data_IF_401181747852
#
_entry.id   IF_401181747852
#
_cell.length_a   1.000
_cell.length_b   1.000
_cell.length_c   1.000
_cell.angle_alpha   90.00
_cell.angle_beta   90.00
_cell.angle_gamma   90.00
#
_symmetry.space_group_name_H-M   'P 1'
#
loop_
_entity.id
_entity.type
_entity.pdbx_description
1 polymer ?
#
# COMPACT_ATOMS: atom_id res chain seq x y z
N UNK A 1 -6.85 -4.95 -15.27
CA UNK A 1 -6.41 -4.92 -14.79
C UNK A 1 -5.55 -5.79 -14.66
N UNK A 2 -4.05 -5.99 -13.94
CA UNK A 2 -3.68 -5.97 -14.59
C UNK A 2 -3.19 -7.22 -14.04
N UNK A 3 -3.30 -6.85 -13.02
CA UNK A 3 -3.20 -8.28 -12.54
C UNK A 3 -3.04 -9.36 -13.41
N UNK A 4 -3.08 -9.60 -13.90
CA UNK A 4 -3.61 -10.69 -14.45
C UNK A 4 -2.08 -11.24 -14.87
N UNK A 5 -1.03 -10.44 -14.39
CA UNK A 5 -0.02 -10.99 -14.47
C UNK A 5 0.53 -11.91 -13.89
N UNK A 6 -0.19 -11.88 -12.64
CA UNK A 6 0.63 -13.10 -11.90
C UNK A 6 0.02 -14.11 -12.00
N UNK A 7 -0.82 -14.31 -12.66
CA UNK A 7 -1.41 -14.95 -12.96
C UNK A 7 -1.76 -16.24 -12.19
N UNK A 8 -1.68 -16.74 -12.73
CA UNK A 8 -2.35 -18.15 -12.27
C UNK A 8 -1.53 -18.64 -11.17
N UNK A 9 -0.24 -18.89 -11.26
CA UNK A 9 0.36 -19.44 -10.54
C UNK A 9 0.39 -19.01 -9.50
N UNK A 10 0.55 -17.81 -9.32
CA UNK A 10 0.56 -17.22 -7.77
C UNK A 10 -0.68 -16.78 -7.03
N UNK A 11 -1.83 -17.19 -7.28
CA UNK A 11 -2.15 -17.53 -7.17
C UNK A 11 -2.70 -17.91 -6.00
N UNK A 12 -2.20 -19.07 -5.22
CA UNK A 12 -2.83 -19.74 -4.65
C UNK A 12 -3.66 -19.11 -3.53
N UNK A 13 -2.33 -18.19 -2.91
CA UNK A 13 -2.82 -17.13 -1.83
C UNK A 13 -2.39 -16.13 -2.25
N UNK A 14 -2.62 -15.07 -0.81
CA UNK A 14 -1.95 -14.23 -1.09
C UNK A 14 -2.12 -13.18 -2.58
N UNK A 15 -3.56 -13.48 -2.88
CA UNK A 15 -3.52 -13.23 -4.48
C UNK A 15 -3.42 -11.31 -4.67
N UNK A 16 -1.99 -10.87 -5.59
CA UNK A 16 -1.61 -9.50 -5.59
C UNK A 16 -2.48 -8.91 -5.05
N UNK A 17 -4.12 -8.50 -6.17
CA UNK A 17 -4.87 -7.94 -5.86
C UNK A 17 -5.58 -7.80 -4.88
N UNK A 18 -5.23 -9.02 -3.82
CA UNK A 18 -5.66 -8.75 -2.62
C UNK A 18 -5.01 -8.36 -1.26
N UNK A 19 -3.44 -7.87 -1.59
CA UNK A 19 -2.40 -7.81 -1.04
C UNK A 19 -2.58 -6.27 -1.57
N UNK A 20 -3.25 -5.69 -2.73
CA UNK A 20 -2.92 -4.18 -2.94
C UNK A 20 -4.18 -3.51 -2.31
N UNK A 21 -5.71 -4.22 -2.76
CA UNK A 21 -6.27 -3.67 -1.37
C UNK A 21 -6.18 -3.56 -0.27
N UNK A 22 -6.05 -4.10 0.59
CA UNK A 22 -5.31 -4.51 1.66
C UNK A 22 -4.21 -3.12 2.16
N UNK A 23 -3.29 -2.88 1.37
CA UNK A 23 -2.62 -1.89 1.48
C UNK A 23 -3.54 -0.37 1.44
N UNK A 24 -4.23 -0.45 0.50
CA UNK A 24 -4.97 0.84 0.06
C UNK A 24 -6.05 1.32 1.08
N UNK A 25 -6.42 0.32 1.54
CA UNK A 25 -7.19 0.21 2.80
C UNK A 25 -6.70 0.71 4.44
N UNK A 26 -5.69 -0.37 4.42
CA UNK A 26 -4.94 -0.06 5.71
C UNK A 26 -4.14 1.95 5.64
N UNK A 27 -4.05 2.09 4.30
CA UNK A 27 -3.73 3.60 4.30
C UNK A 27 -4.88 4.42 4.70
N UNK A 28 -6.47 4.19 3.71
CA UNK A 28 -7.09 5.13 4.04
C UNK A 28 -7.97 4.70 5.13
N UNK A 29 -7.63 4.12 6.11
CA UNK A 29 -8.19 3.70 7.35
C UNK A 29 -7.30 4.88 8.32
N UNK A 30 -6.22 4.58 8.33
CA UNK A 30 -5.49 5.06 9.13
C UNK A 30 -4.84 6.36 8.65
N UNK A 31 -4.98 7.44 7.67
CA UNK A 31 -5.26 8.39 7.49
C UNK A 31 -7.06 9.35 8.05
N UNK A 32 -7.85 8.53 7.86
CA UNK A 32 -9.52 9.15 8.05
C UNK A 32 -9.29 8.90 9.92
N UNK A 33 -8.53 8.29 10.67
CA UNK A 33 -8.54 7.94 11.92
C UNK A 33 -7.97 9.43 12.47
N UNK A 34 -7.27 9.44 11.75
CA UNK A 34 -6.89 11.10 12.10
C UNK A 34 -6.91 12.09 11.55
N UNK A 35 -7.70 12.05 10.42
CA UNK A 35 -8.24 13.83 9.90
C UNK A 35 -9.44 12.55 9.02
N UNK A 36 -10.68 12.72 9.58
CA UNK A 36 -11.82 11.89 8.94
C UNK A 36 -12.45 12.87 7.88
N UNK A 37 -11.52 14.39 7.36
CA UNK A 37 -12.07 15.05 6.25
C UNK A 37 -10.96 15.05 5.26
N UNK A 38 -10.26 14.01 5.22
CA UNK A 38 -8.79 13.66 4.19
C UNK A 38 -10.17 13.18 3.02
N UNK A 39 -9.07 13.56 1.82
CA UNK A 39 -9.26 13.58 0.54
C UNK A 39 -8.12 12.34 0.14
N UNK A 40 -8.84 11.02 -0.05
CA UNK A 40 -7.63 10.05 -0.29
C UNK A 40 -7.65 9.37 -1.78
N UNK A 41 -6.80 9.47 -2.58
CA UNK A 41 -7.04 9.02 -3.52
C UNK A 41 -5.79 7.65 -3.80
N UNK A 42 -6.06 6.43 -3.09
CA UNK A 42 -4.91 6.25 -2.96
C UNK A 42 -4.62 4.46 -3.66
N UNK A 43 -3.91 4.34 -4.70
CA UNK A 43 -3.93 2.89 -5.42
C UNK A 43 -2.51 1.92 -4.90
N UNK A 44 -2.33 0.65 -5.22
CA UNK A 44 -1.57 0.29 -4.49
C UNK A 44 -1.22 -0.64 -5.55
N UNK A 45 -0.02 -0.93 -6.60
CA UNK A 45 0.59 -1.96 -6.98
C UNK A 45 1.71 -2.96 -6.47
N UNK A 46 1.16 -4.22 -6.50
CA UNK A 46 2.07 -4.97 -6.34
C UNK A 46 2.76 -6.24 -7.13
N UNK A 47 3.63 -6.61 -6.80
CA UNK A 47 4.40 -7.37 -7.90
C UNK A 47 5.60 -8.56 -7.14
N UNK A 48 5.62 -9.29 -7.73
CA UNK A 48 6.62 -9.94 -7.04
C UNK A 48 7.78 -9.58 -6.45
N UNK A 49 8.04 -9.56 -4.81
CA UNK A 49 9.02 -8.30 -4.25
C UNK A 49 8.61 -6.70 -4.05
N UNK A 50 7.69 -6.24 -4.62
CA UNK A 50 7.57 -4.89 -5.10
C UNK A 50 6.34 -4.22 -4.49
N UNK A 51 6.07 -3.18 -3.69
CA UNK A 51 4.85 -2.45 -3.39
C UNK A 51 5.25 -1.25 -3.93
N UNK A 52 4.23 -1.01 -4.28
CA UNK A 52 3.81 0.41 -4.92
C UNK A 52 3.11 1.52 -4.62
N UNK A 53 2.76 2.23 -3.53
CA UNK A 53 1.65 2.73 -3.22
C UNK A 53 1.64 3.98 -3.60
N UNK A 54 0.76 4.39 -4.64
CA UNK A 54 0.52 5.61 -4.68
C UNK A 54 -0.45 6.45 -5.07
N UNK A 55 -1.16 7.77 -5.58
CA UNK A 55 -2.10 8.56 -5.51
C UNK A 55 -2.02 9.54 -4.79
N UNK A 56 -3.15 10.24 -4.83
CA UNK A 56 -3.17 11.80 -4.25
C UNK A 56 -3.73 11.78 -3.09
N UNK A 57 -3.04 12.22 -1.77
CA UNK A 57 -3.80 12.56 -0.98
C UNK A 57 -3.78 13.60 -0.43
N UNK A 58 -4.88 14.96 0.41
CA UNK A 58 -4.89 16.01 1.01
C UNK A 58 -5.17 15.58 2.11
N UNK A 59 -4.50 15.79 2.97
CA UNK A 59 -4.61 15.67 4.64
C UNK A 59 -3.90 16.08 5.43
N UNK A 60 -4.24 16.43 6.84
CA UNK A 60 -3.69 16.87 7.59
C UNK A 60 -2.51 15.88 8.28
N UNK A 61 -2.86 14.33 8.22
CA UNK A 61 -2.18 13.39 9.41
C UNK A 61 -1.19 13.44 8.73
N UNK A 62 -0.35 12.31 9.15
CA UNK A 62 1.10 11.70 8.92
C UNK A 62 0.80 10.33 9.00
N UNK A 63 1.31 9.69 7.84
CA UNK A 63 1.57 8.17 8.03
C UNK A 63 2.66 7.51 7.61
N UNK A 64 3.00 6.32 8.35
CA UNK A 64 4.36 5.66 7.63
C UNK A 64 3.97 5.03 6.62
N UNK A 65 3.97 5.10 5.66
CA UNK A 65 3.47 4.31 4.56
C UNK A 65 4.33 3.60 4.12
N UNK A 66 5.53 3.48 4.09
CA UNK A 66 6.41 1.85 3.99
C UNK A 66 6.11 1.11 5.21
N UNK A 67 6.11 1.05 6.28
CA UNK A 67 6.15 0.42 7.60
C UNK A 67 4.40 0.00 7.44
N UNK A 68 3.93 0.60 7.32
CA UNK A 68 2.67 0.54 7.08
C UNK A 68 2.29 -1.03 6.27
N UNK A 69 2.91 -0.59 5.26
CA UNK A 69 2.44 -1.58 3.97
C UNK A 69 3.01 -2.67 4.26
N UNK A 70 4.31 -2.54 4.96
CA UNK A 70 4.93 -3.72 5.41
C UNK A 70 4.60 -4.69 6.60
N UNK A 71 3.35 -3.98 7.17
CA UNK A 71 2.41 -4.62 8.43
C UNK A 71 1.47 -5.60 8.03
N UNK A 72 1.00 -4.90 6.89
CA UNK A 72 -0.14 -5.18 6.04
C UNK A 72 0.74 -6.97 5.19
N UNK A 73 1.33 -6.53 4.38
CA UNK A 73 1.81 -7.79 3.86
C UNK A 73 2.66 -8.98 4.77
N UNK A 74 2.92 -9.11 6.18
CA UNK A 74 3.65 -9.60 7.01
C UNK A 74 2.10 -10.20 7.50
N UNK A 75 1.23 -9.46 8.15
CA UNK A 75 0.29 -9.74 8.22
C UNK A 75 -0.45 -10.41 7.47
N UNK A 76 -0.43 -10.69 6.02
CA UNK A 76 -1.21 -11.40 5.42
C UNK A 76 -0.81 -13.21 5.42
N UNK A 77 0.41 -12.76 5.71
CA UNK A 77 1.79 -13.52 6.22
C UNK A 77 2.73 -14.15 5.14
N UNK A 78 3.17 -13.06 4.01
CA UNK A 78 4.17 -12.65 2.87
C UNK A 78 5.45 -12.25 4.15
N UNK A 79 6.27 -13.56 5.29
CA UNK A 79 7.33 -13.05 5.47
C UNK A 79 8.54 -13.91 5.02
N UNK A 80 8.59 -14.66 4.59
CA UNK A 80 9.61 -14.90 3.79
C UNK A 80 9.87 -15.47 2.37
N UNK A 81 11.23 -14.74 2.27
CA UNK A 81 11.45 -14.69 0.57
C UNK A 81 10.98 -16.05 -0.50
N UNK A 82 10.92 -17.28 0.06
CA UNK A 82 10.56 -18.34 -0.34
C UNK A 82 9.78 -18.23 -0.77
N UNK A 83 8.46 -17.21 -0.54
CA UNK A 83 6.87 -17.31 -1.10
C UNK A 83 7.20 -16.31 -2.35
N UNK A 84 7.72 -15.73 -2.17
CA UNK A 84 8.13 -14.95 -3.71
C UNK A 84 7.81 -13.13 -2.95
N UNK A 85 7.69 -13.35 -1.73
CA UNK A 85 7.44 -11.96 -1.08
C UNK A 85 7.61 -11.86 0.08
N UNK A 86 8.53 -10.91 0.80
CA UNK A 86 8.46 -11.17 2.14
C UNK A 86 8.40 -9.65 2.31
N UNK A 87 7.51 -9.08 3.19
CA UNK A 87 6.66 -7.91 3.53
C UNK A 87 8.56 -7.26 4.52
N UNK A 88 8.81 -8.29 4.78
CA UNK A 88 10.21 -7.73 5.96
C UNK A 88 11.28 -6.85 5.06
N UNK A 89 11.73 -7.59 3.68
CA UNK A 89 12.71 -7.24 2.76
C UNK A 89 12.04 -6.84 1.58
N UNK A 90 10.61 -6.69 0.64
CA UNK A 90 10.33 -6.55 -0.52
C UNK A 90 10.39 -5.49 -0.71
N UNK A 91 10.65 -4.34 -1.63
CA UNK A 91 10.34 -2.96 -1.92
C UNK A 91 9.59 -2.60 -2.02
N UNK A 92 9.42 -0.96 -1.00
CA UNK A 92 7.98 -0.42 -0.89
C UNK A 92 8.31 0.99 -1.11
N UNK A 93 7.22 1.58 -2.87
CA UNK A 93 8.14 2.78 -3.36
C UNK A 93 6.74 3.54 -2.49
N UNK A 94 7.22 4.82 -2.32
CA UNK A 94 6.10 5.78 -2.09
C UNK A 94 6.15 6.49 -2.92
N UNK A 95 5.06 6.84 -3.86
CA UNK A 95 4.88 7.49 -4.83
C UNK A 95 3.19 8.48 -4.91
N UNK A 96 3.14 8.60 -3.43
CA UNK A 96 1.78 9.64 -3.00
C UNK A 96 2.61 10.98 -2.97
N UNK A 97 1.67 11.82 -3.58
CA UNK A 97 1.89 12.94 -3.86
C UNK A 97 1.78 14.05 -2.60
N UNK A 98 2.23 15.06 -2.24
CA UNK A 98 2.03 15.54 -1.02
C UNK A 98 0.68 15.38 -0.01
N UNK A 99 1.16 15.32 1.07
CA UNK A 99 -0.02 15.33 1.97
C UNK A 99 -0.36 16.21 3.15
N UNK A 100 0.22 16.99 2.80
CA UNK A 100 -0.32 17.93 4.00
C UNK A 100 -1.42 19.22 2.83
N UNK A 101 -2.10 19.61 4.09
CA UNK A 101 -3.34 20.77 3.30
C UNK A 101 -2.35 22.14 3.19
N UNK A 102 -1.46 22.15 4.19
CA UNK A 102 -1.19 22.87 4.04
C UNK A 102 -0.26 23.59 2.89
N UNK A 103 0.25 22.54 1.85
CA UNK A 103 0.64 22.81 1.01
C UNK A 103 -0.15 24.23 0.42
N UNK A 104 -1.19 23.87 0.27
CA UNK A 104 -2.08 24.82 -0.32
C UNK A 104 -1.46 25.96 0.05
N UNK A 105 -1.32 26.16 0.79
CA UNK A 105 -1.52 27.79 0.88
C UNK A 105 0.25 27.78 0.34
N UNK A 106 0.73 27.50 0.24
CA UNK A 106 1.82 27.61 -0.47
C UNK A 106 1.51 28.37 -1.68
#
# INVERSE_FOLDING_TARGET
>A
MSQYLFTSESVSEGHPDKIADQISDAVLDEILKQDPKARIACETYVKTGMALVGGEITTSAWVDIENLAREVICDIGYTSSEMGFDGHSCAVLNAIGKQSSDINQG
#
